data_IF_114899200025
#
_entry.id   IF_114899200025
#
_cell.length_a   1.000
_cell.length_b   1.000
_cell.length_c   1.000
_cell.angle_alpha   90.00
_cell.angle_beta   90.00
_cell.angle_gamma   90.00
#
_symmetry.space_group_name_H-M   'P 1'
#
loop_
_entity.id
_entity.type
_entity.pdbx_description
1 polymer ?
#
# COMPACT_ATOMS: atom_id res chain seq x y z
N UNK A 1 -3.69 1.91 -14.82
CA UNK A 1 -4.13 1.53 -14.22
C UNK A 1 -4.29 0.49 -13.48
N UNK A 2 -4.32 -0.69 -14.58
CA UNK A 2 -3.72 -2.22 -13.85
C UNK A 2 -3.03 -2.41 -12.95
N UNK A 3 -1.82 -1.63 -13.68
CA UNK A 3 -0.60 -2.26 -12.52
C UNK A 3 -0.92 -1.36 -10.99
N UNK A 4 -1.45 -0.38 -11.04
CA UNK A 4 -1.81 0.43 -9.82
C UNK A 4 -3.23 -0.69 -8.85
N UNK A 5 -4.17 -1.34 -9.54
CA UNK A 5 -4.72 -2.23 -8.74
C UNK A 5 -4.55 -3.27 -8.55
N UNK A 6 -4.02 -3.54 -9.59
CA UNK A 6 -3.06 -5.05 -9.20
C UNK A 6 -1.69 -5.00 -7.88
N UNK A 7 -1.24 -3.41 -7.58
CA UNK A 7 -0.86 -3.10 -6.07
C UNK A 7 -1.67 -3.34 -5.30
N UNK A 8 -2.83 -2.59 -5.41
CA UNK A 8 -3.60 -2.29 -4.52
C UNK A 8 -4.22 -4.22 -3.65
N UNK A 9 -4.77 -4.90 -4.81
CA UNK A 9 -5.06 -6.22 -4.49
C UNK A 9 -3.94 -7.03 -4.02
N UNK A 10 -2.67 -6.75 -3.99
CA UNK A 10 -1.41 -7.02 -3.42
C UNK A 10 -1.22 -6.72 -2.21
N UNK A 11 -1.65 -5.54 -1.90
CA UNK A 11 -1.50 -5.06 -0.56
C UNK A 11 -2.69 -4.97 0.42
N UNK A 12 -3.61 -5.61 -0.12
CA UNK A 12 -5.50 -6.12 0.22
C UNK A 12 -4.28 -7.74 0.80
N UNK A 13 -4.10 -8.20 -0.14
CA UNK A 13 -3.85 -9.77 0.48
C UNK A 13 -3.05 -9.94 1.54
N UNK A 14 -1.90 -8.75 1.32
CA UNK A 14 -0.44 -8.89 2.31
C UNK A 14 -1.01 -8.48 3.58
N UNK A 15 -2.30 -7.48 3.33
CA UNK A 15 -2.84 -7.13 5.11
C UNK A 15 -3.18 -8.45 5.60
N UNK A 16 -4.14 -9.50 4.90
CA UNK A 16 -5.18 -10.00 5.34
C UNK A 16 -4.46 -11.37 5.14
N UNK A 17 -2.55 -11.76 4.65
CA UNK A 17 -2.41 -12.96 4.72
C UNK A 17 -3.15 -13.50 3.84
N UNK A 18 -3.28 -13.41 2.70
CA UNK A 18 -4.31 -14.84 1.54
C UNK A 18 -3.17 -14.72 0.52
N UNK A 19 -3.97 -15.55 -0.60
CA UNK A 19 -2.67 -15.81 -1.88
C UNK A 19 -1.53 -16.30 -1.55
N UNK A 20 -0.58 -15.44 -2.18
CA UNK A 20 0.70 -15.67 -2.13
C UNK A 20 1.32 -15.19 -0.75
N UNK A 21 0.60 -14.94 0.06
CA UNK A 21 1.15 -14.36 1.48
C UNK A 21 0.36 -14.73 2.89
N UNK A 22 -0.15 -15.78 2.39
CA UNK A 22 -0.60 -16.94 3.50
C UNK A 22 0.16 -17.28 4.42
N UNK A 23 1.22 -17.90 3.78
CA UNK A 23 2.63 -18.45 4.56
C UNK A 23 3.72 -17.58 5.08
N UNK A 24 3.09 -16.22 5.30
CA UNK A 24 4.18 -15.10 5.70
C UNK A 24 3.76 -14.95 7.01
N UNK A 25 4.44 -14.61 8.07
CA UNK A 25 4.22 -14.56 9.45
C UNK A 25 3.43 -13.27 9.01
N UNK A 26 2.41 -13.23 10.38
CA UNK A 26 1.93 -12.26 10.78
C UNK A 26 1.90 -11.01 11.99
N UNK A 27 3.13 -11.52 12.59
CA UNK A 27 4.21 -10.56 13.43
C UNK A 27 5.75 -10.96 13.33
N UNK A 28 5.89 -9.71 13.59
CA UNK A 28 7.76 -9.04 13.20
C UNK A 28 8.67 -9.70 15.05
N UNK A 29 9.26 -10.41 15.30
CA UNK A 29 9.95 -11.06 16.30
C UNK A 29 10.90 -10.21 16.37
N UNK A 30 11.76 -9.46 17.31
CA UNK A 30 13.28 -8.64 17.55
C UNK A 30 13.09 -8.75 19.24
N UNK A 31 14.83 -8.42 19.05
CA UNK A 31 15.60 -8.33 20.30
C UNK A 31 16.50 -7.30 20.26
N UNK A 32 16.78 -6.15 20.73
CA UNK A 32 17.97 -5.22 21.12
C UNK A 32 18.89 -6.09 21.61
N UNK A 33 20.43 -6.09 20.95
CA UNK A 33 21.23 -7.05 21.64
C UNK A 33 21.84 -5.73 22.98
N UNK A 34 23.00 -6.76 23.85
CA UNK A 34 23.74 -5.89 24.50
C UNK A 34 24.58 -5.15 24.18
N UNK A 35 24.48 -4.14 23.33
CA UNK A 35 24.98 -2.85 22.68
C UNK A 35 23.97 -1.92 22.81
N UNK A 36 22.76 -2.42 23.00
CA UNK A 36 21.91 -1.31 22.86
C UNK A 36 21.74 -0.39 21.36
N UNK A 37 22.38 -0.91 20.44
CA UNK A 37 21.94 -0.05 19.19
C UNK A 37 21.32 -1.34 18.32
N UNK A 38 22.02 -2.29 18.13
CA UNK A 38 22.12 -3.63 16.92
C UNK A 38 20.23 -4.49 17.47
N UNK A 39 19.37 -4.31 16.75
CA UNK A 39 18.50 -5.06 16.48
C UNK A 39 18.63 -6.47 15.99
N UNK A 40 18.40 -7.80 16.52
CA UNK A 40 18.06 -8.83 16.12
C UNK A 40 16.47 -9.28 15.40
N UNK A 41 15.95 -9.09 14.24
CA UNK A 41 14.85 -9.77 13.42
C UNK A 41 14.93 -10.66 12.70
N UNK A 42 13.42 -11.18 13.50
CA UNK A 42 13.03 -12.29 12.42
C UNK A 42 11.12 -12.11 12.13
N UNK A 43 11.15 -12.60 10.62
CA UNK A 43 9.96 -12.60 10.62
C UNK A 43 9.74 -11.70 9.12
N UNK A 44 10.81 -11.24 8.48
CA UNK A 44 11.05 -10.45 7.15
C UNK A 44 11.23 -11.29 5.98
N UNK A 45 11.88 -12.17 6.22
CA UNK A 45 12.03 -13.30 5.35
C UNK A 45 11.12 -14.36 4.68
N UNK A 46 10.90 -14.48 3.40
CA UNK A 46 9.79 -15.38 2.90
C UNK A 46 10.29 -16.93 3.55
N UNK A 47 9.76 -17.65 3.85
CA UNK A 47 9.69 -18.86 4.48
C UNK A 47 9.81 -18.83 5.73
N UNK A 48 10.09 -17.74 6.53
CA UNK A 48 9.83 -17.46 8.22
C UNK A 48 8.09 -17.90 8.60
N UNK A 49 7.83 -18.70 10.07
CA UNK A 49 6.41 -18.85 10.25
C UNK A 49 6.56 -18.06 11.53
N UNK A 50 5.12 -17.97 12.34
CA UNK A 50 4.92 -17.37 13.17
C UNK A 50 5.10 -18.33 14.66
N UNK A 51 5.19 -19.41 14.52
CA UNK A 51 5.97 -20.69 15.24
C UNK A 51 7.12 -21.00 15.75
N UNK A 52 7.60 -20.71 14.66
CA UNK A 52 8.75 -20.47 14.56
C UNK A 52 9.61 -19.40 15.55
N UNK A 53 9.15 -18.10 15.02
CA UNK A 53 9.17 -16.96 15.42
C UNK A 53 9.02 -16.71 17.23
N UNK A 54 8.14 -17.62 17.16
CA UNK A 54 7.63 -17.79 18.98
C UNK A 54 8.09 -18.44 19.47
N UNK A 55 8.72 -19.45 19.01
CA UNK A 55 9.65 -20.65 19.83
C UNK A 55 11.11 -20.09 20.10
N UNK A 56 11.19 -19.10 19.27
CA UNK A 56 12.99 -18.84 19.32
C UNK A 56 12.92 -17.76 20.08
N UNK A 57 12.34 -17.34 20.87
CA UNK A 57 12.13 -17.03 22.54
C UNK A 57 12.69 -14.85 22.53
N UNK A 58 12.10 -14.47 21.15
CA UNK A 58 12.39 -12.67 21.58
C UNK A 58 11.16 -12.20 22.57
N UNK A 59 12.21 -11.66 22.45
CA UNK A 59 11.72 -10.76 23.98
C UNK A 59 10.54 -9.47 23.38
N UNK A 60 10.63 -9.35 22.55
CA UNK A 60 9.46 -8.17 21.72
C UNK A 60 9.18 -8.64 20.40
N UNK A 61 7.48 -8.32 20.03
CA UNK A 61 6.54 -8.93 18.93
C UNK A 61 5.88 -7.75 18.62
N UNK A 62 5.70 -7.69 16.88
CA UNK A 62 4.75 -6.61 16.81
C UNK A 62 3.93 -7.04 15.45
N UNK A 63 2.97 -7.02 15.86
CA UNK A 63 1.90 -7.51 14.45
C UNK A 63 2.48 -6.96 13.30
N UNK A 64 2.68 -7.81 12.34
CA UNK A 64 2.73 -6.70 10.85
C UNK A 64 1.36 -6.59 10.58
N UNK A 65 0.86 -4.93 10.55
CA UNK A 65 -0.25 -3.74 9.55
C UNK A 65 0.32 -3.52 9.09
N UNK A 66 -0.23 -2.72 7.94
CA UNK A 66 0.17 -1.88 6.86
C UNK A 66 -1.10 -0.59 7.53
N UNK A 67 -2.45 -0.81 7.80
CA UNK A 67 -3.46 -0.34 8.00
C UNK A 67 -3.77 -0.29 9.42
N UNK A 68 -4.09 0.96 9.99
CA UNK A 68 -4.75 1.37 11.91
C UNK A 68 -6.27 2.11 11.27
N UNK A 69 -6.35 1.23 12.47
CA UNK A 69 -8.04 1.58 12.83
C UNK A 69 -8.21 3.29 12.86
N UNK A 70 -7.12 3.98 12.98
CA UNK A 70 -7.24 5.49 12.93
C UNK A 70 -6.97 6.08 11.37
N UNK A 71 -6.87 5.52 10.71
CA UNK A 71 -6.49 6.09 9.18
C UNK A 71 -8.20 6.46 8.84
N UNK A 72 -8.12 7.47 8.34
CA UNK A 72 -9.29 7.74 7.56
C UNK A 72 -9.60 7.44 6.19
N UNK A 73 -8.06 7.03 5.38
CA UNK A 73 -8.19 6.30 4.48
C UNK A 73 -7.09 5.34 4.55
N UNK A 74 -7.13 3.93 4.08
CA UNK A 74 -6.73 2.95 3.68
C UNK A 74 -4.86 3.46 3.02
N UNK A 75 -4.15 2.76 3.38
CA UNK A 75 -2.83 3.18 2.26
C UNK A 75 -3.33 2.86 1.20
N UNK A 76 -3.88 1.90 0.32
CA UNK A 76 -4.24 1.00 -0.82
C UNK A 76 -5.07 1.86 -1.38
N UNK A 77 -6.19 2.62 -0.85
CA UNK A 77 -7.26 3.40 -1.06
C UNK A 77 -6.56 4.69 -1.45
N UNK A 78 -5.69 5.27 -0.82
CA UNK A 78 -4.85 6.69 -1.33
C UNK A 78 -4.22 6.34 -2.24
N UNK A 79 -3.71 5.20 -2.78
CA UNK A 79 -2.71 5.42 -3.59
C UNK A 79 -3.20 5.72 -5.38
N UNK A 80 -4.58 6.18 -5.23
CA UNK A 80 -4.87 6.67 -6.68
C UNK A 80 -6.55 7.13 -6.48
N UNK A 81 -6.81 8.31 -6.47
CA UNK A 81 -8.45 9.23 -6.10
C UNK A 81 -9.30 8.54 -7.52
N UNK A 82 -8.65 8.74 -8.82
CA UNK A 82 -9.70 7.86 -9.89
C UNK A 82 -8.59 7.37 -10.53
N UNK A 83 -9.09 7.27 -12.61
CA UNK A 83 -8.25 6.58 -13.13
C UNK A 83 -6.92 7.03 -14.03
N UNK A 84 -5.69 6.95 -13.39
CA UNK A 84 -4.66 7.31 -13.62
C UNK A 84 -4.39 7.32 -15.03
N UNK A 85 -4.97 6.12 -15.78
CA UNK A 85 -4.36 6.01 -16.85
C UNK A 85 -4.70 7.08 -17.98
N UNK A 86 -6.36 7.89 -17.67
CA UNK A 86 -6.71 9.07 -18.19
C UNK A 86 -6.31 10.23 -18.09
N UNK A 87 -5.80 10.13 -16.21
CA UNK A 87 -4.82 11.34 -15.99
C UNK A 87 -4.00 11.88 -16.56
N UNK A 88 -2.97 11.61 -17.23
CA UNK A 88 -1.82 11.92 -17.93
C UNK A 88 -1.48 13.49 -17.75
N UNK A 89 -2.38 14.36 -18.29
CA UNK A 89 -2.89 15.83 -18.55
C UNK A 89 -3.12 16.75 -17.69
N UNK A 90 -2.69 17.68 -17.53
CA UNK A 90 -3.42 18.63 -16.79
C UNK A 90 -4.62 19.15 -17.47
N UNK A 91 -5.99 19.52 -16.94
CA UNK A 91 -7.33 20.02 -17.34
C UNK A 91 -6.81 21.57 -18.06
N UNK A 92 -7.39 21.62 -19.22
CA UNK A 92 -7.07 23.03 -20.17
C UNK A 92 -8.54 23.73 -19.47
N UNK A 93 -7.85 25.28 -19.28
CA UNK A 93 -8.56 25.83 -18.26
C UNK A 93 -10.11 26.21 -19.23
N UNK A 94 -11.37 26.25 -18.93
CA UNK A 94 -12.62 26.22 -19.15
C UNK A 94 -12.40 27.83 -20.19
N UNK A 95 -11.95 28.81 -20.61
CA UNK A 95 -11.62 30.01 -21.24
C UNK A 95 -11.03 29.52 -22.38
N UNK A 96 -10.45 28.51 -22.35
CA UNK A 96 -9.55 27.96 -23.41
C UNK A 96 -10.63 27.34 -24.44
N UNK A 97 -11.04 25.89 -23.81
CA UNK A 97 -12.52 25.70 -23.60
C UNK A 97 -13.60 26.16 -24.61
N UNK A 98 -14.00 27.28 -24.15
CA UNK A 98 -15.14 28.04 -24.55
C UNK A 98 -14.55 29.16 -25.39
N UNK A 99 -13.48 29.63 -25.93
CA UNK A 99 -12.43 29.84 -27.00
C UNK A 99 -12.52 29.59 -28.41
N UNK A 100 -12.46 27.95 -28.10
CA UNK A 100 -11.95 26.64 -29.28
C UNK A 100 -13.10 26.80 -30.11
N UNK A 101 -14.65 27.10 -30.06
CA UNK A 101 -15.15 26.93 -30.58
C UNK A 101 -15.49 24.97 -31.08
N UNK A 102 -15.50 24.32 -29.84
CA UNK A 102 -15.20 23.25 -29.56
C UNK A 102 -14.26 22.45 -30.28
N UNK A 103 -12.82 23.00 -30.20
CA UNK A 103 -11.60 22.21 -31.19
C UNK A 103 -10.68 21.42 -30.18
N UNK A 104 -11.31 21.98 -28.19
CA UNK A 104 -10.85 21.55 -27.12
C UNK A 104 -11.56 21.11 -26.38
N UNK A 105 -11.01 19.78 -25.91
CA UNK A 105 -12.20 18.80 -25.09
C UNK A 105 -11.54 18.80 -23.82
N UNK A 106 -12.03 18.64 -22.63
CA UNK A 106 -11.29 17.96 -21.74
C UNK A 106 -11.76 16.06 -21.57
N UNK A 107 -11.66 15.25 -22.46
CA UNK A 107 -12.47 14.35 -22.62
C UNK A 107 -12.06 13.21 -21.47
N UNK A 108 -10.86 13.36 -21.78
CA UNK A 108 -9.59 12.13 -20.86
C UNK A 108 -9.76 12.85 -19.14
N UNK A 109 -9.97 13.94 -19.02
CA UNK A 109 -10.19 14.31 -17.48
C UNK A 109 -11.18 14.08 -16.70
N UNK A 110 -11.23 13.57 -15.67
CA UNK A 110 -12.53 13.13 -14.86
C UNK A 110 -12.29 13.97 -14.13
N UNK A 111 -12.90 14.78 -13.75
CA UNK A 111 -13.63 15.83 -12.64
C UNK A 111 -14.07 15.46 -11.31
N UNK A 112 -14.03 16.14 -10.45
CA UNK A 112 -14.77 15.77 -9.10
C UNK A 112 -16.14 16.29 -9.40
N UNK A 113 -16.72 15.44 -8.65
CA UNK A 113 -18.67 16.22 -8.33
C UNK A 113 -18.24 16.92 -7.05
#
# INVERSE_FOLDING_TARGET
SSKLAEAKDKLQQLENREGKYADLPASIYFNTLADGETLEIYGLNFGDTDEEGAALGYSETKTWKIASSDETITFWDALYLRNPDIQHYWPIWQVFIESSNNMLTNDGFDFPN
#
